data_IF_032160838431
#
_entry.id   IF_032160838431
#
_cell.length_a   1.000
_cell.length_b   1.000
_cell.length_c   1.000
_cell.angle_alpha   90.00
_cell.angle_beta   90.00
_cell.angle_gamma   90.00
#
_symmetry.space_group_name_H-M   'P 1'
#
loop_
_entity.id
_entity.type
_entity.pdbx_description
1 polymer ?
#
# COMPACT_ATOMS: atom_id res chain seq x y z
N UNK A 1 -8.05 8.32 22.55
CA UNK A 1 -7.63 8.88 21.27
C UNK A 1 -8.60 8.50 19.97
N UNK A 2 -9.43 8.08 19.90
CA UNK A 2 -10.59 8.20 19.07
C UNK A 2 -11.52 9.51 18.90
N UNK A 3 -11.63 9.84 20.29
CA UNK A 3 -12.58 11.13 20.35
C UNK A 3 -11.95 12.75 20.30
N UNK A 4 -10.48 12.59 20.08
CA UNK A 4 -9.76 13.31 19.32
C UNK A 4 -10.27 13.92 18.36
N UNK A 5 -10.41 12.26 17.59
CA UNK A 5 -10.44 12.65 15.71
C UNK A 5 -11.39 12.95 15.44
N UNK A 6 -12.31 13.67 14.55
CA UNK A 6 -13.80 13.87 13.80
C UNK A 6 -13.85 13.11 13.12
N UNK A 7 -14.78 12.41 13.01
CA UNK A 7 -15.48 11.48 11.94
C UNK A 7 -16.69 12.56 11.08
N UNK A 8 -15.96 12.28 10.23
CA UNK A 8 -16.82 13.04 8.78
C UNK A 8 -17.82 12.15 8.27
N UNK A 9 -19.04 12.75 7.78
CA UNK A 9 -20.16 11.61 7.44
C UNK A 9 -19.62 11.15 5.94
N UNK A 10 -19.76 9.96 6.14
CA UNK A 10 -19.31 9.62 4.83
C UNK A 10 -20.28 9.85 3.31
N UNK A 11 -19.53 10.72 2.56
CA UNK A 11 -20.43 11.07 1.03
C UNK A 11 -21.09 10.00 0.56
N UNK A 12 -22.39 10.50 0.07
CA UNK A 12 -23.36 9.75 -0.97
C UNK A 12 -22.30 9.98 -2.48
N UNK A 13 -22.62 8.96 -2.94
CA UNK A 13 -21.72 8.98 -4.39
C UNK A 13 -22.65 9.96 -5.27
N UNK A 14 -22.44 9.69 -5.55
CA UNK A 14 -23.25 10.85 -6.83
C UNK A 14 -24.39 10.09 -7.96
N UNK A 15 -23.81 8.73 -8.57
CA UNK A 15 -24.04 8.02 -9.55
C UNK A 15 -23.68 6.77 -9.33
N UNK A 16 -24.19 6.21 -8.89
CA UNK A 16 -23.94 4.78 -8.60
C UNK A 16 -23.47 3.84 -9.57
N UNK A 17 -23.05 3.02 -9.82
CA UNK A 17 -22.27 2.02 -11.05
C UNK A 17 -23.35 1.29 -11.17
N UNK A 18 -23.90 0.81 -12.35
CA UNK A 18 -25.08 -0.38 -12.81
C UNK A 18 -24.26 -2.06 -12.34
N UNK A 19 -24.79 -2.89 -11.63
CA UNK A 19 -23.87 -3.91 -10.93
C UNK A 19 -23.61 -4.81 -12.15
N UNK A 20 -24.48 -4.97 -13.59
CA UNK A 20 -24.44 -5.58 -14.05
C UNK A 20 -23.01 -5.29 -15.19
N UNK A 21 -23.34 -4.12 -15.61
CA UNK A 21 -22.46 -3.43 -16.48
C UNK A 21 -20.82 -3.11 -15.75
N UNK A 22 -21.28 -3.57 -14.33
CA UNK A 22 -19.52 -3.70 -13.46
C UNK A 22 -18.95 -4.78 -13.33
N UNK A 23 -19.54 -5.97 -13.58
CA UNK A 23 -19.41 -6.90 -13.60
C UNK A 23 -18.47 -7.29 -15.09
N UNK A 24 -19.37 -7.04 -16.07
CA UNK A 24 -18.75 -7.26 -17.28
C UNK A 24 -17.22 -6.27 -17.91
N UNK A 25 -17.48 -4.82 -17.46
CA UNK A 25 -16.29 -4.02 -16.83
C UNK A 25 -15.04 -4.95 -16.35
N UNK A 26 -15.23 -5.39 -15.14
CA UNK A 26 -14.01 -5.89 -14.18
C UNK A 26 -13.46 -7.16 -15.24
N UNK A 27 -14.72 -8.15 -15.93
CA UNK A 27 -14.06 -9.01 -16.33
C UNK A 27 -13.58 -9.15 -17.87
N UNK A 28 -13.56 -8.11 -18.56
CA UNK A 28 -12.76 -7.47 -19.30
C UNK A 28 -11.76 -7.15 -19.08
N UNK A 29 -11.49 -5.83 -18.26
CA UNK A 29 -10.74 -5.70 -17.10
C UNK A 29 -9.23 -6.43 -16.92
N UNK A 30 -9.85 -7.86 -16.24
CA UNK A 30 -9.09 -8.67 -15.85
C UNK A 30 -8.17 -9.57 -16.97
N UNK A 31 -9.58 -9.80 -18.27
CA UNK A 31 -8.54 -10.15 -19.22
C UNK A 31 -7.41 -9.65 -19.64
N UNK A 32 -7.47 -7.91 -19.93
CA UNK A 32 -6.53 -7.10 -20.15
C UNK A 32 -5.35 -7.16 -19.43
N UNK A 33 -5.86 -7.33 -17.88
CA UNK A 33 -4.77 -7.26 -17.31
C UNK A 33 -4.05 -8.21 -17.69
N UNK A 34 -4.11 -9.59 -17.36
CA UNK A 34 -3.38 -10.73 -18.09
C UNK A 34 -2.76 -11.05 -18.78
N UNK A 35 -3.12 -10.10 -20.01
CA UNK A 35 -2.50 -10.02 -21.48
C UNK A 35 -1.34 -9.06 -21.07
N UNK A 36 -1.32 -8.33 -20.39
CA UNK A 36 -0.60 -7.28 -20.26
C UNK A 36 0.76 -7.89 -19.68
N UNK A 37 0.59 -8.49 -18.00
CA UNK A 37 1.49 -9.27 -17.27
C UNK A 37 2.25 -10.13 -17.62
N UNK A 38 1.16 -11.13 -18.95
CA UNK A 38 1.89 -11.96 -19.79
C UNK A 38 3.08 -11.33 -20.66
N UNK A 39 2.52 -9.94 -21.16
CA UNK A 39 3.91 -9.51 -21.91
C UNK A 39 5.11 -9.47 -20.90
N UNK A 40 4.69 -8.81 -19.91
CA UNK A 40 5.63 -8.13 -19.27
C UNK A 40 6.59 -9.46 -18.62
N UNK A 41 6.27 -10.66 -18.51
CA UNK A 41 7.17 -11.92 -18.42
C UNK A 41 7.81 -11.90 -19.62
N UNK A 42 8.44 -11.52 -20.95
CA UNK A 42 9.10 -11.26 -21.80
C UNK A 42 9.47 -10.23 -21.82
N UNK A 43 8.91 -8.83 -21.18
CA UNK A 43 9.89 -7.62 -21.39
C UNK A 43 11.13 -7.35 -20.33
N UNK A 44 10.15 -7.79 -18.88
CA UNK A 44 11.33 -7.72 -17.82
C UNK A 44 12.19 -9.11 -17.51
N UNK A 45 12.11 -9.82 -18.24
CA UNK A 45 12.95 -11.27 -17.89
C UNK A 45 13.33 -11.36 -16.48
N UNK A 46 14.04 -11.31 -16.03
CA UNK A 46 14.62 -11.85 -14.78
C UNK A 46 14.99 -10.24 -14.03
N UNK A 47 14.59 -9.43 -14.36
CA UNK A 47 15.05 -8.09 -13.75
C UNK A 47 13.43 -7.26 -13.28
N UNK A 48 13.46 -6.49 -12.56
CA UNK A 48 12.05 -5.83 -11.86
C UNK A 48 11.74 -4.47 -12.14
N UNK A 49 10.53 -4.27 -12.57
CA UNK A 49 9.94 -2.76 -12.63
C UNK A 49 11.16 -1.92 -12.01
N UNK A 50 11.42 -0.97 -12.40
CA UNK A 50 11.52 0.44 -11.01
C UNK A 50 10.72 0.90 -10.68
N UNK A 51 10.47 1.79 -9.95
CA UNK A 51 9.46 2.17 -8.42
C UNK A 51 8.12 2.68 -9.86
N UNK A 52 8.93 3.87 -10.78
CA UNK A 52 8.02 4.38 -12.00
C UNK A 52 8.17 4.29 -13.42
N UNK A 53 7.14 4.09 -14.25
CA UNK A 53 7.88 4.97 -15.52
C UNK A 53 8.39 5.66 -15.80
N UNK A 54 8.93 5.69 -17.02
CA UNK A 54 9.75 7.20 -17.39
C UNK A 54 9.15 6.82 -19.13
N UNK A 55 8.14 8.37 -19.41
CA UNK A 55 7.36 8.39 -21.05
C UNK A 55 6.80 6.59 -20.86
N UNK A 56 5.73 6.11 -20.20
CA UNK A 56 4.96 5.25 -20.20
C UNK A 56 5.95 4.00 -19.93
N UNK A 57 7.14 3.97 -19.87
CA UNK A 57 8.34 2.21 -19.73
C UNK A 57 8.88 2.20 -18.68
N UNK A 58 8.90 1.58 -17.70
CA UNK A 58 9.39 1.09 -16.52
C UNK A 58 10.96 1.08 -16.77
N UNK A 59 12.11 1.58 -16.40
CA UNK A 59 13.30 1.23 -16.61
C UNK A 59 13.12 -0.05 -15.48
N UNK A 60 14.20 -1.08 -15.85
CA UNK A 60 14.99 -2.68 -14.98
C UNK A 60 15.73 -2.61 -14.30
N UNK A 61 15.60 -2.70 -12.95
CA UNK A 61 16.83 -2.95 -12.30
C UNK A 61 16.95 -4.03 -11.59
N UNK A 62 17.25 -4.44 -10.88
CA UNK A 62 18.02 -5.83 -9.88
C UNK A 62 16.72 -5.43 -8.67
N UNK A 63 16.83 -6.84 -7.50
CA UNK A 63 15.93 -6.83 -6.49
C UNK A 63 16.60 -5.54 -5.30
N UNK A 64 16.59 -4.15 -5.30
CA UNK A 64 17.16 -3.34 -4.75
C UNK A 64 15.92 -2.58 -5.09
N UNK A 65 15.71 -1.55 -3.76
CA UNK A 65 14.48 -0.47 -3.85
C UNK A 65 13.47 -1.12 -2.93
N UNK A 66 12.31 -0.40 -2.74
CA UNK A 66 11.29 -1.20 -2.07
C UNK A 66 9.93 -1.29 -2.39
N UNK A 67 10.03 -1.44 -4.23
CA UNK A 67 9.01 -1.63 -5.06
C UNK A 67 9.14 -2.59 -5.87
N UNK A 68 9.89 -3.73 -5.39
CA UNK A 68 10.89 -4.90 -6.60
C UNK A 68 9.47 -5.82 -6.08
N UNK A 69 9.00 -6.32 -4.71
CA UNK A 69 7.63 -7.21 -4.52
C UNK A 69 6.05 -6.78 -5.32
N UNK A 70 6.35 -5.69 -5.86
CA UNK A 70 4.59 -5.12 -6.38
C UNK A 70 4.72 -5.92 -7.42
N UNK A 71 5.91 -6.62 -8.27
CA UNK A 71 5.55 -7.06 -9.67
C UNK A 71 5.79 -8.61 -9.25
N UNK A 72 6.43 -9.07 -8.09
CA UNK A 72 6.26 -10.61 -7.79
C UNK A 72 4.76 -10.71 -7.20
N UNK A 73 4.45 -9.79 -6.22
CA UNK A 73 2.69 -9.70 -6.16
C UNK A 73 1.97 -10.27 -7.32
N UNK A 74 2.36 -8.55 -8.48
CA UNK A 74 1.55 -9.52 -9.34
C UNK A 74 1.34 -10.40 -10.21
N UNK A 75 2.13 -11.21 -10.26
CA UNK A 75 2.19 -12.56 -10.45
C UNK A 75 1.53 -13.68 -10.06
N UNK A 76 1.71 -13.14 -8.72
CA UNK A 76 0.99 -14.10 -7.47
C UNK A 76 -0.36 -13.67 -8.09
N UNK A 77 -1.05 -12.81 -8.15
CA UNK A 77 -2.32 -12.30 -7.94
C UNK A 77 -2.74 -12.90 -9.69
N UNK A 78 -2.10 -12.54 -10.78
CA UNK A 78 -2.06 -13.48 -11.80
C UNK A 78 -2.36 -14.81 -11.90
N UNK A 79 -1.62 -15.79 -11.36
CA UNK A 79 -1.51 -17.20 -11.21
C UNK A 79 -3.01 -17.37 -10.05
N UNK A 80 -3.55 -16.84 -9.42
CA UNK A 80 -4.67 -16.97 -8.60
C UNK A 80 -6.26 -16.70 -9.72
N UNK A 81 -5.37 -15.78 -10.33
CA UNK A 81 -7.13 -14.76 -11.73
C UNK A 81 -7.29 -16.28 -12.88
N UNK A 82 -5.93 -16.80 -13.06
CA UNK A 82 -5.67 -17.79 -14.76
C UNK A 82 -5.51 -18.92 -14.44
N UNK A 83 -4.83 -19.31 -12.99
CA UNK A 83 -4.16 -20.54 -13.04
C UNK A 83 -3.06 -20.61 -14.05
N UNK A 84 -2.41 -19.98 -14.63
CA UNK A 84 -1.31 -19.93 -15.65
C UNK A 84 -0.13 -20.23 -14.86
N UNK A 85 0.73 -21.23 -15.22
CA UNK A 85 1.52 -21.96 -14.30
C UNK A 85 2.84 -20.85 -14.67
N UNK A 86 3.27 -20.15 -15.67
CA UNK A 86 3.88 -19.21 -16.10
C UNK A 86 4.35 -18.15 -15.15
N UNK A 87 3.27 -18.05 -14.82
CA UNK A 87 2.96 -16.35 -13.47
C UNK A 87 3.89 -17.19 -12.33
N UNK A 88 3.22 -18.45 -11.63
CA UNK A 88 3.97 -18.70 -10.92
C UNK A 88 5.30 -19.20 -10.71
N UNK A 89 5.81 -19.65 -12.17
CA UNK A 89 7.07 -19.85 -11.97
C UNK A 89 7.95 -18.77 -12.29
N UNK A 90 7.97 -17.42 -12.71
CA UNK A 90 8.76 -16.37 -12.35
C UNK A 90 8.57 -15.80 -11.22
N UNK A 91 7.47 -15.77 -10.38
CA UNK A 91 7.51 -15.67 -8.92
C UNK A 91 7.95 -16.28 -8.09
N UNK A 92 8.36 -17.61 -8.42
CA UNK A 92 8.97 -18.40 -7.47
C UNK A 92 10.49 -18.26 -7.97
N UNK A 93 10.84 -17.90 -8.88
CA UNK A 93 12.09 -17.61 -9.09
C UNK A 93 12.69 -16.50 -8.52
N UNK A 94 11.21 -15.29 -8.57
CA UNK A 94 11.77 -13.86 -7.64
C UNK A 94 11.71 -14.27 -6.34
N UNK A 95 10.89 -15.33 -5.80
CA UNK A 95 11.47 -15.68 -3.93
C UNK A 95 12.92 -16.27 -3.88
N UNK A 96 13.70 -16.79 -4.87
CA UNK A 96 14.81 -16.76 -4.52
C UNK A 96 16.05 -15.60 -5.13
N UNK A 97 15.20 -15.11 -5.42
CA UNK A 97 16.09 -13.33 -5.81
C UNK A 97 15.90 -12.28 -4.27
N UNK A 98 14.57 -12.87 -3.46
CA UNK A 98 14.99 -12.08 -1.92
C UNK A 98 15.11 -12.77 -1.18
N UNK A 99 15.23 -14.11 -1.39
CA UNK A 99 16.21 -14.98 -0.54
C UNK A 99 17.74 -14.52 -0.69
N UNK A 100 18.08 -14.05 -1.77
CA UNK A 100 19.46 -13.63 -1.86
C UNK A 100 19.61 -12.47 -0.82
N UNK A 101 18.86 -11.25 -1.67
CA UNK A 101 18.79 -9.75 -0.62
C UNK A 101 18.58 -10.16 0.93
N UNK A 102 17.70 -10.55 1.32
CA UNK A 102 17.66 -10.77 2.74
C UNK A 102 19.28 -11.28 3.65
N UNK A 103 19.43 -12.49 2.84
CA UNK A 103 20.52 -13.59 3.22
C UNK A 103 21.82 -12.34 3.52
N UNK A 104 22.10 -11.70 2.10
CA UNK A 104 22.84 -10.71 1.98
C UNK A 104 22.89 -8.94 2.60
N UNK A 105 21.63 -9.08 3.13
CA UNK A 105 21.39 -7.96 4.08
C UNK A 105 21.81 -6.67 2.91
N UNK A 106 20.94 -6.78 1.66
CA UNK A 106 21.27 -6.08 0.87
C UNK A 106 20.26 -5.03 0.40
N UNK A 107 20.34 -3.59 0.63
CA UNK A 107 19.27 -2.70 0.77
C UNK A 107 18.33 -2.95 1.61
N UNK A 108 18.61 -3.58 2.76
CA UNK A 108 16.85 -3.94 3.66
C UNK A 108 17.49 -2.78 5.16
N UNK A 109 18.06 -1.83 4.80
CA UNK A 109 18.18 -0.74 5.89
C UNK A 109 16.52 0.37 5.71
N UNK A 110 15.27 -0.41 5.75
CA UNK A 110 13.99 0.31 5.39
C UNK A 110 13.07 -1.05 6.43
N UNK A 111 11.76 -0.08 6.60
CA UNK A 111 10.97 -0.58 6.92
C UNK A 111 9.96 -1.05 5.53
N UNK A 112 9.82 -1.49 4.64
CA UNK A 112 9.36 -1.68 3.53
C UNK A 112 10.03 -3.12 2.90
N UNK A 113 10.88 -3.79 4.17
CA UNK A 113 10.60 -5.12 4.14
C UNK A 113 9.52 -5.96 4.70
N UNK A 114 8.52 -4.64 5.15
CA UNK A 114 6.75 -5.88 4.85
C UNK A 114 6.73 -5.56 3.39
N UNK A 115 6.63 -4.78 3.14
CA UNK A 115 6.34 -4.17 1.61
C UNK A 115 6.64 -5.42 0.96
N UNK A 116 8.25 -5.76 0.70
CA UNK A 116 8.98 -6.38 -0.05
C UNK A 116 8.80 -8.33 0.29
N UNK A 117 8.47 -8.61 1.49
CA UNK A 117 8.51 -10.26 1.98
C UNK A 117 7.16 -10.16 2.14
N UNK A 118 6.05 -9.59 2.56
CA UNK A 118 4.99 -10.35 2.24
C UNK A 118 4.44 -10.47 0.87
N UNK A 119 4.29 -9.37 -0.46
CA UNK A 119 3.50 -9.59 -1.32
C UNK A 119 4.87 -11.00 -2.50
N UNK A 120 6.23 -10.91 -1.98
CA UNK A 120 6.76 -12.16 -2.67
C UNK A 120 6.61 -13.48 -1.59
N UNK A 121 7.76 -13.53 -0.27
CA UNK A 121 7.55 -14.55 0.31
C UNK A 121 6.76 -15.21 1.03
N UNK A 122 5.91 -14.38 1.88
CA UNK A 122 4.85 -14.80 2.49
C UNK A 122 3.63 -14.96 1.78
N UNK A 123 3.38 -14.65 0.60
CA UNK A 123 2.22 -14.95 -0.68
C UNK A 123 3.77 -16.39 -1.43
N UNK A 124 4.27 -16.42 -1.59
CA UNK A 124 4.74 -17.84 -1.93
C UNK A 124 4.18 -18.84 -0.77
N UNK A 125 4.46 -18.58 0.25
CA UNK A 125 4.36 -19.46 1.64
C UNK A 125 2.79 -19.73 1.59
N UNK A 126 2.31 -18.70 1.75
CA UNK A 126 0.67 -19.28 1.72
C UNK A 126 -0.13 -20.12 0.47
N UNK A 127 0.79 -19.29 -0.52
CA UNK A 127 -0.19 -20.06 -1.51
C UNK A 127 0.33 -21.45 -2.26
N UNK A 128 1.34 -21.87 -2.04
CA UNK A 128 2.36 -22.63 -2.19
C UNK A 128 2.61 -23.84 -1.13
N UNK A 129 3.14 -23.32 -0.03
CA UNK A 129 3.99 -24.28 1.17
C UNK A 129 5.12 -24.05 0.84
N UNK A 130 5.55 -22.90 0.14
CA UNK A 130 7.07 -23.19 -0.08
C UNK A 130 8.05 -22.57 1.36
N UNK A 131 8.66 -23.68 1.54
CA UNK A 131 9.14 -23.15 2.99
C UNK A 131 10.85 -22.61 2.90
N UNK A 132 11.47 -22.52 1.92
CA UNK A 132 12.37 -21.63 2.03
C UNK A 132 11.70 -20.31 1.81
N UNK A 133 10.34 -19.70 1.12
CA UNK A 133 10.21 -18.59 0.98
C UNK A 133 9.30 -18.37 2.47
N UNK A 134 9.22 -19.17 3.40
CA UNK A 134 8.76 -19.30 4.59
C UNK A 134 10.09 -18.69 5.37
N UNK A 135 10.94 -19.42 5.12
CA UNK A 135 12.51 -18.99 6.48
C UNK A 135 12.90 -17.40 5.92
N UNK A 136 12.82 -17.22 4.94
CA UNK A 136 13.24 -15.91 3.79
C UNK A 136 12.52 -14.67 4.80
N UNK A 137 10.95 -14.76 4.77
CA UNK A 137 10.37 -14.16 5.18
C UNK A 137 10.04 -13.84 7.22
N UNK A 138 10.81 -14.96 7.54
CA UNK A 138 11.43 -14.83 8.88
C UNK A 138 12.06 -13.80 9.49
N UNK A 139 13.42 -14.19 7.93
CA UNK A 139 14.87 -13.52 8.33
C UNK A 139 14.18 -12.12 8.08
N UNK A 140 13.70 -11.70 7.32
CA UNK A 140 13.04 -10.23 6.69
C UNK A 140 12.14 -9.44 8.01
N UNK A 141 11.59 -10.36 9.02
CA UNK A 141 10.63 -9.82 10.06
C UNK A 141 11.41 -9.82 11.49
N UNK A 142 12.74 -10.70 11.58
CA UNK A 142 13.91 -10.25 12.30
C UNK A 142 14.56 -9.20 12.09
N UNK A 143 14.72 -8.45 10.36
CA UNK A 143 15.36 -7.28 10.30
C UNK A 143 14.41 -6.48 10.76
N UNK A 144 13.46 -6.10 10.21
CA UNK A 144 12.31 -5.32 10.39
C UNK A 144 12.01 -4.71 11.84
N UNK A 145 11.80 -6.46 12.69
CA UNK A 145 12.18 -5.73 14.40
C UNK A 145 13.45 -4.96 14.77
N UNK A 146 14.48 -5.33 14.33
CA UNK A 146 15.76 -4.55 14.33
C UNK A 146 15.81 -2.96 14.33
N UNK A 147 14.41 -2.48 13.31
CA UNK A 147 14.92 -1.16 13.79
C UNK A 147 13.72 -0.19 14.86
N UNK A 148 12.57 -1.58 15.34
CA UNK A 148 12.22 -1.30 16.63
C UNK A 148 13.11 -0.44 17.53
N UNK A 149 12.27 0.92 18.05
CA UNK A 149 13.04 1.45 18.72
C UNK A 149 12.15 1.40 20.31
N UNK A 150 12.46 0.73 21.67
CA UNK A 150 11.86 0.44 22.79
C UNK A 150 11.33 1.98 23.09
N UNK A 151 11.99 2.51 23.63
CA UNK A 151 11.16 4.10 24.34
C UNK A 151 9.96 4.68 23.39
N UNK A 152 10.90 5.31 21.91
CA UNK A 152 10.03 5.45 20.93
C UNK A 152 8.90 4.72 20.63
N UNK A 153 8.71 3.54 20.66
CA UNK A 153 7.33 1.99 20.64
C UNK A 153 7.54 2.69 19.21
N UNK A 154 7.96 2.94 18.23
CA UNK A 154 8.17 3.16 16.67
C UNK A 154 9.15 2.18 16.17
N UNK A 155 8.57 1.59 15.04
CA UNK A 155 9.69 1.26 14.01
C UNK A 155 9.95 2.39 12.65
N UNK A 156 11.55 2.21 12.66
CA UNK A 156 12.26 3.95 12.04
C UNK A 156 11.81 3.43 10.37
N UNK A 157 11.65 3.88 10.09
CA UNK A 157 11.35 4.01 8.49
C UNK A 157 12.57 3.65 7.20
N UNK A 158 13.01 4.64 7.28
CA UNK A 158 14.58 4.20 6.56
C UNK A 158 15.91 5.29 7.39
N UNK A 159 17.09 4.87 6.42
CA UNK A 159 18.23 5.41 7.12
C UNK A 159 18.86 4.74 8.16
N UNK A 160 20.09 5.33 8.48
CA UNK A 160 20.77 4.93 9.29
C UNK A 160 20.27 5.02 11.09
N UNK A 161 20.24 4.07 11.96
CA UNK A 161 20.03 4.01 13.01
C UNK A 161 20.75 4.42 14.41
N UNK A 162 21.71 4.74 14.02
CA UNK A 162 22.50 5.17 14.45
C UNK A 162 23.06 6.93 14.12
N UNK A 163 22.57 7.11 13.07
CA UNK A 163 22.25 8.84 12.80
C UNK A 163 21.24 9.55 13.45
N UNK A 164 21.70 10.29 14.55
CA UNK A 164 20.34 11.08 15.17
C UNK A 164 20.01 12.19 14.57
N UNK A 165 19.83 12.55 13.03
CA UNK A 165 19.01 13.29 12.42
C UNK A 165 17.83 12.44 11.45
N UNK A 166 18.43 11.18 11.29
CA UNK A 166 17.53 10.07 10.53
C UNK A 166 16.45 9.31 11.63
N UNK A 167 17.37 9.49 12.72
CA UNK A 167 16.56 8.24 14.38
C UNK A 167 15.48 9.13 14.44
N UNK A 168 13.98 7.89 14.36
CA UNK A 168 12.93 8.46 15.23
C UNK A 168 12.06 8.65 14.08
N UNK A 169 11.92 8.49 12.77
CA UNK A 169 11.16 8.67 11.68
C UNK A 169 10.20 7.61 11.28
N UNK A 170 8.63 8.02 11.78
CA UNK A 170 8.05 7.11 11.82
C UNK A 170 7.49 7.44 10.27
N UNK A 171 6.89 6.30 9.54
CA UNK A 171 6.24 7.37 8.34
C UNK A 171 4.48 6.24 8.65
N UNK A 172 3.30 6.63 7.60
CA UNK A 172 2.28 6.32 7.44
C UNK A 172 2.07 5.01 6.98
N UNK A 173 2.91 4.95 5.81
CA UNK A 173 3.18 3.58 5.11
C UNK A 173 3.74 2.35 5.60
N UNK A 174 4.02 2.75 6.73
CA UNK A 174 5.01 1.24 7.87
C UNK A 174 3.41 0.89 8.20
N UNK A 175 2.53 1.29 8.79
CA UNK A 175 1.10 0.40 8.67
C UNK A 175 0.93 -0.67 7.79
N UNK A 176 1.13 -0.48 6.66
CA UNK A 176 0.92 -1.40 5.46
C UNK A 176 2.72 -2.77 5.82
N UNK A 177 3.27 -2.13 6.18
CA UNK A 177 4.61 -3.23 6.47
C UNK A 177 4.20 -4.18 7.98
N UNK A 178 3.25 -3.86 8.84
CA UNK A 178 3.22 -4.52 10.13
C UNK A 178 3.11 -6.04 9.81
N UNK A 179 1.75 -5.95 8.17
CA UNK A 179 1.41 -7.75 8.17
C UNK A 179 2.63 -8.50 8.37
N UNK A 180 3.97 -8.35 8.15
CA UNK A 180 4.99 -8.70 8.48
C UNK A 180 5.22 -9.56 9.66
N UNK A 181 5.39 -8.54 10.73
CA UNK A 181 5.79 -8.66 11.98
C UNK A 181 4.36 -9.54 12.82
N UNK A 182 2.76 -9.53 12.73
CA UNK A 182 1.98 -10.35 12.91
C UNK A 182 2.09 -12.07 12.43
N UNK A 183 2.56 -11.43 10.62
CA UNK A 183 2.55 -13.16 10.71
C UNK A 183 4.04 -14.03 11.31
N UNK A 184 4.92 -13.22 11.06
CA UNK A 184 6.09 -13.83 12.19
C UNK A 184 5.53 -14.30 13.39
N UNK A 185 4.67 -13.96 14.29
CA UNK A 185 4.49 -14.15 15.66
C UNK A 185 3.47 -15.24 15.57
N UNK A 186 2.49 -15.18 14.22
CA UNK A 186 1.47 -16.38 14.17
C UNK A 186 2.60 -18.38 13.24
N UNK A 187 3.52 -17.49 12.55
CA UNK A 187 4.31 -18.93 12.82
C UNK A 187 5.09 -19.24 13.46
N UNK A 188 5.54 -18.76 14.49
CA UNK A 188 6.65 -18.57 15.38
C UNK A 188 6.41 -19.00 16.72
N UNK A 189 5.41 -18.24 16.85
CA UNK A 189 4.79 -18.31 18.38
C UNK A 189 5.45 -17.08 19.30
N UNK A 190 6.22 -16.33 18.49
CA UNK A 190 7.53 -15.34 19.31
C UNK A 190 6.46 -13.98 19.49
N UNK A 191 6.37 -13.38 20.62
CA UNK A 191 5.36 -12.58 20.94
C UNK A 191 6.15 -11.24 20.10
N UNK A 192 7.51 -11.12 20.47
CA UNK A 192 8.06 -9.80 20.15
C UNK A 192 7.64 -8.76 19.11
N UNK A 193 7.22 -10.08 17.93
CA UNK A 193 6.98 -9.37 16.36
C UNK A 193 5.90 -8.78 16.51
N UNK A 194 4.81 -9.43 17.07
CA UNK A 194 3.19 -8.95 17.02
C UNK A 194 3.23 -7.50 18.33
N UNK A 195 4.08 -7.64 19.22
CA UNK A 195 4.10 -6.56 20.54
C UNK A 195 5.00 -5.20 19.37
N UNK A 196 5.91 -5.40 18.96
CA UNK A 196 6.69 -4.24 18.41
C UNK A 196 5.56 -3.09 17.24
N UNK A 197 4.72 -4.89 16.87
CA UNK A 197 3.92 -3.80 15.50
C UNK A 197 2.59 -3.22 16.03
N UNK A 198 2.15 -3.86 17.17
CA UNK A 198 1.13 -3.25 18.34
C UNK A 198 1.54 -2.25 18.64
N UNK A 199 2.74 -1.85 19.37
CA UNK A 199 3.44 -0.72 19.54
C UNK A 199 3.43 0.45 18.92
N UNK A 200 4.06 -0.10 17.59
CA UNK A 200 4.00 1.06 16.85
C UNK A 200 2.75 1.39 16.20
N UNK A 201 2.07 0.59 15.58
CA UNK A 201 0.48 0.99 15.10
C UNK A 201 -0.27 2.39 16.36
N UNK A 202 -0.03 1.93 17.71
CA UNK A 202 -0.56 2.67 18.70
C UNK A 202 0.05 4.43 17.88
N UNK A 203 1.24 4.44 18.28
CA UNK A 203 2.18 5.79 17.71
C UNK A 203 1.63 6.54 16.67
N UNK A 204 1.40 5.16 15.62
CA UNK A 204 0.86 6.20 14.13
C UNK A 204 -0.25 6.53 14.09
N UNK A 205 -1.28 5.84 14.93
CA UNK A 205 -2.90 6.32 15.42
C UNK A 205 -2.84 7.52 16.20
N UNK A 206 -1.82 7.60 17.35
CA UNK A 206 -1.68 8.55 18.21
C UNK A 206 -0.91 10.10 17.36
N UNK A 207 0.09 9.97 16.83
CA UNK A 207 0.77 11.15 16.04
C UNK A 207 0.79 11.50 14.42
N UNK A 208 0.78 10.30 13.78
CA UNK A 208 0.05 10.72 12.52
C UNK A 208 -0.97 11.09 11.88
N UNK A 209 -2.59 10.81 12.28
CA UNK A 209 -3.61 11.01 12.40
C UNK A 209 -3.86 12.53 13.76
N UNK A 210 -4.13 13.41 12.33
CA UNK A 210 -4.82 14.81 13.14
C UNK A 210 -6.07 15.04 13.19
N UNK A 211 -6.52 15.59 14.39
CA UNK A 211 -8.02 15.68 14.72
C UNK A 211 -9.12 15.61 13.76
N UNK A 212 -8.91 16.70 12.36
CA UNK A 212 -9.55 16.50 10.88
C UNK A 212 -9.84 15.05 10.88
N UNK A 213 -8.87 13.93 10.78
CA UNK A 213 -9.12 12.94 10.33
C UNK A 213 -8.41 12.56 9.38
N UNK A 214 -7.42 13.67 8.56
CA UNK A 214 -6.16 13.79 7.96
C UNK A 214 -5.11 12.92 8.16
N UNK A 215 -3.92 12.65 7.61
CA UNK A 215 -2.70 12.13 8.24
C UNK A 215 -1.59 12.90 7.90
N UNK A 216 -0.32 13.04 8.87
CA UNK A 216 0.89 13.96 8.56
C UNK A 216 1.12 12.59 7.81
N UNK A 217 2.25 13.03 6.93
CA UNK A 217 3.27 11.88 6.10
C UNK A 217 3.79 10.85 6.72
N UNK A 218 4.90 11.70 7.75
CA UNK A 218 6.09 11.59 8.48
C UNK A 218 5.69 12.35 10.10
N UNK A 219 5.72 11.36 10.70
CA UNK A 219 6.55 12.05 12.46
C UNK A 219 7.42 11.57 13.29
N UNK A 220 8.41 12.68 13.51
CA UNK A 220 9.76 12.22 14.16
C UNK A 220 9.23 12.34 15.70
N UNK A 221 9.79 11.25 16.78
CA UNK A 221 10.32 10.99 17.70
C UNK A 221 11.53 10.93 18.72
N UNK A 222 11.60 11.22 19.68
CA UNK A 222 12.95 11.23 20.32
C UNK A 222 13.29 9.52 20.42
N UNK A 223 13.99 9.32 20.19
CA UNK A 223 14.16 8.39 20.75
C UNK A 223 15.29 7.72 21.81
N UNK A 224 15.02 8.47 22.17
CA UNK A 224 16.58 8.47 23.66
C UNK A 224 15.06 8.68 24.67
N UNK A 225 14.04 9.26 24.85
CA UNK A 225 13.07 9.38 25.66
C UNK A 225 11.98 8.96 25.65
N UNK A 226 11.49 8.96 24.28
CA UNK A 226 10.32 8.39 23.86
C UNK A 226 9.23 9.41 23.08
N UNK A 227 9.46 10.99 23.82
CA UNK A 227 9.03 12.22 23.15
C UNK A 227 8.18 12.34 22.42
N UNK A 228 7.19 12.83 21.74
CA UNK A 228 6.97 13.60 19.99
C UNK A 228 7.68 14.96 19.43
N UNK A 229 7.99 14.76 18.47
CA UNK A 229 8.77 15.81 18.11
C UNK A 229 7.85 16.55 17.26
N UNK A 230 7.79 16.44 16.04
CA UNK A 230 7.06 17.48 15.09
C UNK A 230 6.53 16.34 13.97
N UNK A 231 5.34 16.91 12.95
CA UNK A 231 4.96 16.25 11.89
C UNK A 231 5.25 16.99 10.65
N UNK A 232 5.63 16.49 9.59
CA UNK A 232 5.58 16.87 8.34
C UNK A 232 5.46 16.44 7.52
N UNK A 233 5.82 16.69 5.80
CA UNK A 233 5.44 16.02 4.80
C UNK A 233 7.22 15.91 3.95
N UNK A 234 7.07 14.36 3.00
CA UNK A 234 8.29 14.30 2.75
C UNK A 234 7.84 14.56 0.77
N UNK A 235 6.83 14.07 0.83
CA UNK A 235 6.20 13.73 -0.50
C UNK A 235 4.80 14.68 -0.89
N UNK A 236 4.00 15.08 0.76
CA UNK A 236 2.98 16.28 -0.02
C UNK A 236 3.32 17.33 -0.46
N UNK A 237 2.15 17.97 -0.62
CA UNK A 237 2.43 19.48 -0.93
C UNK A 237 2.98 20.44 0.18
N UNK A 238 2.99 20.50 1.45
CA UNK A 238 2.62 20.88 2.67
C UNK A 238 2.88 20.12 3.47
N UNK A 239 3.72 20.84 4.68
CA UNK A 239 3.68 19.93 5.94
C UNK A 239 2.19 19.52 6.56
N UNK A 240 1.43 20.73 6.56
CA UNK A 240 0.24 20.76 7.09
C UNK A 240 -1.16 19.92 6.42
N UNK A 241 -0.50 19.86 4.86
CA UNK A 241 -1.47 19.05 3.97
C UNK A 241 -1.57 17.59 3.74
N UNK A 242 -2.47 17.35 3.62
CA UNK A 242 -2.80 15.72 3.53
C UNK A 242 -2.38 15.13 2.21
N UNK A 243 -1.21 14.55 1.97
CA UNK A 243 -0.96 13.75 0.85
C UNK A 243 -1.61 12.63 0.31
N UNK A 244 -1.98 12.25 -0.34
CA UNK A 244 -3.47 11.19 -0.98
C UNK A 244 -3.05 9.39 -0.68
N UNK A 245 -1.40 9.51 -0.80
CA UNK A 245 -1.05 8.09 -1.06
C UNK A 245 -1.08 7.73 0.10
N UNK A 246 -0.66 8.96 1.60
CA UNK A 246 -0.28 8.50 2.84
C UNK A 246 -2.04 8.21 3.61
N UNK A 247 -2.67 9.10 2.79
CA UNK A 247 -3.75 9.18 3.26
C UNK A 247 -4.61 7.42 3.31
N UNK A 248 -4.40 6.89 2.20
CA UNK A 248 -4.81 5.62 1.34
C UNK A 248 -4.14 4.93 2.16
N UNK A 249 -2.66 4.96 2.41
CA UNK A 249 -1.99 3.70 3.37
C UNK A 249 -2.21 3.64 4.61
N UNK A 250 -2.85 4.66 5.41
CA UNK A 250 -4.30 4.99 6.81
C UNK A 250 -4.91 4.17 6.53
N UNK A 251 -5.96 4.29 5.40
CA UNK A 251 -6.89 3.44 5.49
C UNK A 251 -6.77 2.13 5.20
N UNK A 252 -5.52 1.77 4.64
CA UNK A 252 -5.45 0.15 4.56
C UNK A 252 -5.30 -0.63 5.61
N UNK A 253 -3.84 0.19 5.69
CA UNK A 253 -2.80 0.02 7.30
C UNK A 253 -3.34 -0.21 8.43
N UNK A 254 -4.07 0.67 8.79
CA UNK A 254 -4.73 0.63 10.12
C UNK A 254 -5.98 -0.98 9.90
N UNK A 255 -6.50 -0.80 9.21
CA UNK A 255 -7.19 -2.08 9.11
C UNK A 255 -6.90 -3.57 8.84
N UNK A 256 -5.49 -4.01 8.04
CA UNK A 256 -4.44 -4.85 8.19
C UNK A 256 -4.33 -4.95 9.37
N UNK A 257 -4.34 -3.76 10.80
CA UNK A 257 -3.67 -4.04 11.88
C UNK A 257 -5.26 -5.09 12.60
N UNK A 258 -6.08 -4.31 12.40
CA UNK A 258 -7.62 -4.71 12.74
C UNK A 258 -7.52 -6.20 11.99
N UNK A 259 -7.25 -7.01 11.03
CA UNK A 259 -7.31 -8.05 11.25
C UNK A 259 -6.33 -9.06 11.98
N UNK A 260 -5.35 -8.76 11.78
CA UNK A 260 -4.84 -9.13 13.12
C UNK A 260 -5.03 -9.44 14.46
N UNK A 261 -5.28 -8.62 15.02
CA UNK A 261 -5.38 -8.26 16.13
C UNK A 261 -6.78 -8.15 17.07
N UNK A 262 -8.02 -8.13 16.09
CA UNK A 262 -9.12 -7.47 16.72
C UNK A 262 -9.88 -6.23 17.12
N UNK A 263 -8.43 -5.38 17.42
CA UNK A 263 -8.59 -3.89 17.98
C UNK A 263 -9.48 -2.97 17.14
N UNK A 264 -11.01 -3.11 17.43
CA UNK A 264 -12.02 -2.23 17.25
C UNK A 264 -11.16 -0.74 16.85
N UNK A 265 -10.53 -0.13 17.28
CA UNK A 265 -9.96 1.02 17.17
C UNK A 265 -9.40 1.11 16.20
N UNK A 266 -8.62 0.08 15.36
CA UNK A 266 -8.21 0.18 14.40
C UNK A 266 -9.13 0.49 12.88
N UNK A 267 -9.96 -0.42 13.10
CA UNK A 267 -11.49 -0.50 12.16
C UNK A 267 -12.27 1.26 12.37
N UNK A 268 -12.33 1.86 13.31
CA UNK A 268 -12.49 2.63 13.58
C UNK A 268 -12.13 3.56 13.12
N UNK A 269 -10.79 3.99 13.16
CA UNK A 269 -10.04 4.64 12.76
C UNK A 269 -9.65 4.64 11.16
N UNK A 270 -9.88 3.32 10.33
CA UNK A 270 -10.04 2.96 8.48
C UNK A 270 -10.99 3.70 8.35
N UNK A 271 -11.91 4.01 8.68
CA UNK A 271 -13.61 4.57 8.43
C UNK A 271 -13.52 6.15 8.50
N UNK A 272 -12.88 6.60 9.57
CA UNK A 272 -12.68 8.14 9.56
C UNK A 272 -11.67 8.70 8.82
N UNK A 273 -10.43 7.85 8.27
CA UNK A 273 -9.71 8.53 7.23
C UNK A 273 -10.25 7.93 5.65
N UNK A 274 -11.10 7.17 5.53
CA UNK A 274 -11.86 7.13 4.54
C UNK A 274 -12.51 8.05 3.74
N UNK A 275 -13.93 8.36 5.44
CA UNK A 275 -14.56 9.13 5.11
C UNK A 275 -13.88 10.71 4.62
N UNK A 276 -12.58 10.86 5.71
CA UNK A 276 -11.70 12.22 4.67
C UNK A 276 -11.61 11.53 3.75
N UNK A 277 -10.91 10.89 3.01
CA UNK A 277 -10.52 11.00 1.91
C UNK A 277 -11.85 10.81 0.80
N UNK A 278 -12.59 10.25 0.69
CA UNK A 278 -13.86 10.25 0.16
C UNK A 278 -14.26 11.36 0.18
N UNK A 279 -14.72 12.60 0.89
CA UNK A 279 -15.03 13.46 1.31
C UNK A 279 -14.64 14.63 0.16
N UNK A 280 -13.06 13.91 -0.31
CA UNK A 280 -12.46 15.14 -1.62
C UNK A 280 -12.19 14.48 -2.42
N UNK A 281 -12.86 13.58 -2.85
CA UNK A 281 -12.85 13.10 -4.25
C UNK A 281 -13.12 14.22 -5.50
N UNK A 282 -12.56 14.50 -6.50
CA UNK A 282 -13.48 14.91 -7.67
C UNK A 282 -14.37 13.88 -8.34
N UNK A 283 -14.77 14.60 -9.12
CA UNK A 283 -16.17 13.90 -10.06
C UNK A 283 -15.90 12.85 -10.39
N UNK A 284 -14.54 12.83 -10.94
CA UNK A 284 -13.86 11.16 -11.76
C UNK A 284 -13.81 10.15 -10.31
N UNK A 285 -14.23 10.70 -9.68
CA UNK A 285 -13.61 9.43 -7.91
C UNK A 285 -12.33 9.31 -8.09
N UNK A 286 -11.07 9.74 -9.03
CA UNK A 286 -9.78 9.66 -8.64
C UNK A 286 -9.13 10.93 -8.19
N UNK A 287 -8.18 10.62 -6.77
CA UNK A 287 -7.68 12.19 -5.59
C UNK A 287 -6.81 12.43 -6.57
N UNK A 288 -6.72 14.21 -6.22
CA UNK A 288 -5.49 14.89 -6.49
C UNK A 288 -4.50 13.77 -5.34
N UNK A 289 -3.03 14.55 -6.18
CA UNK A 289 -1.87 13.74 -5.66
C UNK A 289 -1.76 14.48 -3.74
N UNK A 290 -2.27 15.38 -3.38
CA UNK A 290 -2.88 15.84 -2.35
C UNK A 290 -4.08 16.31 -2.14
N UNK A 291 -4.82 15.78 -0.85
CA UNK A 291 -6.02 15.97 -0.25
C UNK A 291 -6.40 17.53 -0.24
N UNK A 292 -5.21 18.48 -0.14
CA UNK A 292 -5.49 19.86 -0.07
C UNK A 292 -6.00 20.61 -1.13
N UNK A 293 -5.79 19.72 -2.56
CA UNK A 293 -5.53 20.50 -3.66
C UNK A 293 -7.28 20.26 -4.61
N UNK A 294 -8.24 20.16 -3.63
CA UNK A 294 -9.71 19.98 -4.16
C UNK A 294 -10.09 21.45 -4.95
N UNK A 295 -10.65 21.20 -6.20
CA UNK A 295 -11.17 22.35 -6.75
C UNK A 295 -10.07 22.88 -7.75
N UNK A 296 -8.83 22.40 -7.56
CA UNK A 296 -7.82 22.73 -8.56
C UNK A 296 -7.41 22.15 -9.66
N UNK A 297 -6.60 22.66 -10.75
CA UNK A 297 -6.21 21.50 -11.97
C UNK A 297 -4.97 20.54 -11.22
N UNK A 298 -4.90 20.13 -10.02
CA UNK A 298 -4.05 19.48 -9.65
C UNK A 298 -3.71 18.64 -10.18
N UNK A 299 -2.55 17.72 -10.59
CA UNK A 299 -2.48 16.09 -11.11
C UNK A 299 -2.90 14.80 -10.19
N UNK A 300 -3.42 14.32 -11.03
CA UNK A 300 -4.52 13.19 -10.06
C UNK A 300 -3.30 12.16 -9.62
N UNK A 301 -3.73 11.15 -8.52
CA UNK A 301 -2.71 9.97 -7.96
C UNK A 301 -4.00 8.82 -8.45
N UNK A 302 -3.31 7.89 -9.09
CA UNK A 302 -4.72 6.32 -9.61
C UNK A 302 -3.92 5.83 -8.66
N UNK A 303 -2.36 5.97 -8.63
CA UNK A 303 -2.24 5.20 -7.42
C UNK A 303 -2.50 4.86 -5.57
N UNK A 304 -2.50 5.84 -4.91
CA UNK A 304 -3.62 6.36 -3.98
C UNK A 304 -4.77 5.80 -3.81
N UNK A 305 -5.76 6.26 -5.26
CA UNK A 305 -7.37 6.01 -5.52
C UNK A 305 -7.24 4.28 -5.61
N UNK A 306 -5.99 3.39 -5.91
CA UNK A 306 -5.86 1.62 -6.01
C UNK A 306 -6.03 1.31 -4.95
N UNK A 307 -4.92 2.07 -4.14
CA UNK A 307 -4.85 1.48 -2.70
C UNK A 307 -5.92 1.75 -1.55
N UNK A 308 -6.56 2.81 -1.88
CA UNK A 308 -8.13 3.24 -1.30
C UNK A 308 -9.11 2.31 -1.69
N UNK A 309 -9.31 1.75 -2.96
CA UNK A 309 -9.96 0.77 -2.87
C UNK A 309 -9.90 -0.47 -2.29
N UNK A 310 -8.50 -1.27 -2.34
CA UNK A 310 -8.63 -2.12 -1.76
C UNK A 310 -8.88 -1.64 -0.18
N UNK A 311 -7.96 -0.57 0.78
CA UNK A 311 -8.62 -1.03 2.00
C UNK A 311 -10.36 -0.58 1.94
N UNK A 312 -11.18 -0.21 1.35
CA UNK A 312 -12.13 0.06 1.22
C UNK A 312 -13.10 -1.16 0.92
N UNK A 313 -12.47 -2.39 0.02
CA UNK A 313 -13.41 -3.80 -0.34
C UNK A 313 -13.07 -4.47 1.16
N UNK A 314 -11.49 -4.24 2.10
CA UNK A 314 -11.71 -5.02 2.98
C UNK A 314 -12.42 -4.30 4.11
N UNK A 315 -12.58 -3.28 4.20
CA UNK A 315 -13.40 -2.46 5.18
C UNK A 315 -14.62 -3.07 5.43
N UNK A 316 -15.27 -3.43 4.09
CA UNK A 316 -16.66 -3.91 3.41
C UNK A 316 -17.14 -5.16 4.21
N UNK A 317 -15.59 -6.10 4.18
CA UNK A 317 -15.79 -8.07 4.44
C UNK A 317 -15.29 -7.74 6.17
N UNK A 318 -14.92 -6.59 6.44
CA UNK A 318 -15.12 -7.00 8.10
C UNK A 318 -16.13 -5.88 8.68
N UNK A 319 -17.04 -5.03 8.46
CA UNK A 319 -17.85 -4.14 8.79
C UNK A 319 -19.13 -5.18 9.23
N UNK A 320 -19.74 -5.37 10.21
CA UNK A 320 -20.63 -5.76 10.33
C UNK A 320 -21.83 -5.78 9.42
N UNK A 321 -22.92 -6.75 9.30
CA UNK A 321 -23.83 -6.88 7.94
C UNK A 321 -24.50 -5.64 8.14
N UNK A 322 -25.09 -4.72 9.79
CA UNK A 322 -26.06 -4.29 9.82
C UNK A 322 -25.59 -2.76 10.27
N UNK A 323 -24.12 -2.66 9.76
CA UNK A 323 -23.25 -1.45 9.70
C UNK A 323 -24.52 -0.49 8.04
N UNK A 324 -24.70 0.60 8.25
CA UNK A 324 -25.31 1.49 7.63
C UNK A 324 -24.70 2.21 6.85
N UNK A 325 -23.45 1.78 6.69
CA UNK A 325 -22.18 2.69 5.84
C UNK A 325 -21.83 1.41 5.10
N UNK A 326 -21.70 0.21 5.29
CA UNK A 326 -21.04 -1.06 4.85
C UNK A 326 -21.76 -1.15 3.29
N UNK A 327 -22.88 -1.14 3.07
CA UNK A 327 -23.21 -0.92 0.87
C UNK A 327 -22.66 0.14 0.21
N UNK A 328 -22.50 1.56 1.28
CA UNK A 328 -22.12 3.30 0.87
C UNK A 328 -20.41 3.02 0.03
N UNK A 329 -19.64 2.42 1.34
CA UNK A 329 -18.36 2.10 1.00
C UNK A 329 -18.08 1.01 0.07
N UNK A 330 -19.25 -0.05 -0.48
CA UNK A 330 -18.89 -1.17 -1.70
C UNK A 330 -19.28 -0.02 -2.63
N UNK A 331 -20.07 0.62 -2.81
CA UNK A 331 -20.32 1.74 -4.12
C UNK A 331 -19.73 2.48 -4.55
N UNK A 332 -18.73 2.96 -3.45
CA UNK A 332 -17.44 4.15 -3.38
C UNK A 332 -16.34 3.16 -4.07
N UNK A 333 -15.74 2.22 -3.86
CA UNK A 333 -15.11 0.88 -4.15
C UNK A 333 -15.63 1.11 -5.71
N UNK A 334 -16.70 0.34 -6.09
CA UNK A 334 -16.94 0.40 -6.88
C UNK A 334 -16.89 1.57 -8.34
N UNK A 335 -17.93 2.79 -7.77
CA UNK A 335 -17.22 4.17 -8.34
C UNK A 335 -15.95 4.60 -8.79
N UNK A 336 -14.86 4.39 -7.47
CA UNK A 336 -13.80 4.81 -8.01
C UNK A 336 -12.89 3.54 -9.14
N UNK A 337 -13.45 2.20 -9.07
CA UNK A 337 -13.15 1.22 -9.43
C UNK A 337 -13.17 1.27 -11.10
N UNK A 338 -14.55 1.50 -11.40
CA UNK A 338 -14.94 1.99 -12.81
C UNK A 338 -13.95 3.12 -13.40
N UNK A 339 -13.67 3.78 -12.25
CA UNK A 339 -12.85 5.29 -13.40
C UNK A 339 -11.75 4.88 -13.42
N UNK A 340 -11.14 4.00 -12.66
CA UNK A 340 -9.77 3.88 -12.78
C UNK A 340 -9.66 2.72 -13.72
N UNK A 341 -10.39 1.96 -14.35
CA UNK A 341 -10.57 0.81 -15.79
C UNK A 341 -10.72 2.11 -16.60
N UNK A 342 -11.55 2.92 -16.63
CA UNK A 342 -12.41 3.32 -18.21
C UNK A 342 -11.19 4.43 -18.20
N UNK A 343 -10.44 5.26 -17.65
CA UNK A 343 -9.95 6.22 -17.93
C UNK A 343 -8.04 6.00 -17.64
N UNK A 344 -7.80 5.47 -16.80
CA UNK A 344 -6.69 4.88 -16.31
C UNK A 344 -5.76 4.43 -16.82
N UNK A 345 -6.78 2.79 -16.79
CA UNK A 345 -5.90 1.30 -17.07
C UNK A 345 -5.34 1.95 -18.50
N UNK A 346 -4.07 1.44 -18.93
CA UNK A 346 -3.34 1.79 -20.09
C UNK A 346 -4.00 0.56 -20.70
N UNK A 347 -4.58 1.44 -22.49
CA UNK A 347 -5.09 0.73 -23.29
C UNK A 347 -4.49 -0.40 -24.62
N UNK A 348 -5.23 -0.84 -25.06
CA UNK A 348 -4.88 -2.24 -25.66
C UNK A 348 -3.29 -1.52 -26.67
N UNK A 349 -3.73 -0.94 -27.44
CA UNK A 349 -2.85 0.16 -28.54
C UNK A 349 -2.00 1.15 -27.71
N UNK A 350 -1.96 1.54 -26.86
CA UNK A 350 -1.28 2.41 -26.12
C UNK A 350 0.70 1.87 -26.00
N UNK A 351 1.10 2.90 -26.29
CA UNK A 351 2.74 2.40 -26.54
C UNK A 351 2.82 2.47 -24.29
N UNK A 352 3.47 1.52 -23.69
CA UNK A 352 3.76 1.66 -22.79
C UNK A 352 4.10 0.18 -21.86
N UNK A 353 4.27 -0.28 -20.80
CA UNK A 353 4.90 -1.45 -19.99
C UNK A 353 4.10 -1.20 -18.54
N UNK A 354 3.85 -0.21 -18.07
CA UNK A 354 3.05 0.36 -16.65
C UNK A 354 1.11 -0.73 -17.34
N UNK A 355 0.81 -0.65 -15.93
CA UNK A 355 -0.90 -0.94 -16.11
C UNK A 355 -1.49 0.38 -15.56
N UNK A 356 -1.42 0.96 -14.76
CA UNK A 356 -2.50 2.08 -14.13
C UNK A 356 -1.11 3.63 -13.93
N UNK A 357 -1.94 4.14 -15.31
CA UNK A 357 -1.39 5.54 -15.72
C UNK A 357 -1.78 6.98 -14.89
N UNK A 358 -1.17 7.84 -15.11
CA UNK A 358 -1.52 9.26 -14.18
C UNK A 358 -0.97 8.92 -12.36
N UNK A 359 -0.35 8.76 -11.78
CA UNK A 359 0.04 8.41 -10.82
C UNK A 359 1.24 9.17 -10.30
N UNK A 360 1.43 10.11 -9.10
CA UNK A 360 2.98 11.02 -8.63
C UNK A 360 3.12 10.01 -7.39
N UNK A 361 4.56 10.03 -7.75
CA UNK A 361 5.94 9.42 -6.68
C UNK A 361 6.20 10.73 -5.98
N UNK A 362 6.70 11.52 -6.32
CA UNK A 362 7.22 12.75 -5.38
C UNK A 362 7.52 13.56 -6.63
N UNK A 363 6.56 14.84 -6.85
CA UNK A 363 6.51 16.40 -7.20
C UNK A 363 7.35 16.85 -6.92
N UNK A 364 7.87 17.25 -5.79
CA UNK A 364 9.18 17.96 -4.95
C UNK A 364 10.45 17.68 -5.27
N UNK A 365 10.42 16.37 -6.38
CA UNK A 365 12.21 15.50 -6.89
C UNK A 365 11.55 15.50 -8.47
N UNK A 366 10.79 15.93 -9.00
CA UNK A 366 10.21 15.03 -10.27
C UNK A 366 10.25 14.14 -10.69
N UNK A 367 10.26 13.48 -9.59
CA UNK A 367 10.11 11.73 -10.09
C UNK A 367 9.33 10.88 -9.76
N UNK A 368 8.52 10.44 -10.87
CA UNK A 368 7.68 9.58 -11.63
C UNK A 368 6.36 10.37 -11.53
N UNK A 369 6.48 11.88 -11.94
CA UNK A 369 5.20 12.48 -12.11
C UNK A 369 4.28 12.60 -13.35
N UNK A 370 3.12 11.90 -13.05
CA UNK A 370 2.35 11.68 -14.02
C UNK A 370 2.67 10.19 -14.80
N UNK A 371 2.97 9.59 -13.97
CA UNK A 371 2.96 8.40 -14.61
C UNK A 371 2.68 7.02 -14.08
N UNK A 372 2.77 5.44 -14.63
CA UNK A 372 2.48 4.37 -13.77
C UNK A 372 3.65 4.33 -12.95
N UNK A 373 3.07 3.79 -11.62
CA UNK A 373 3.79 3.29 -10.35
C UNK A 373 3.82 2.04 -9.91
N UNK A 374 4.80 1.23 -9.91
CA UNK A 374 4.51 0.02 -9.74
C UNK A 374 3.81 -0.90 -8.58
N UNK A 375 3.34 -0.12 -7.64
CA UNK A 375 2.80 0.00 -6.47
C UNK A 375 1.37 0.07 -6.66
N UNK A 376 1.15 1.11 -7.78
CA UNK A 376 -0.39 1.42 -8.11
C UNK A 376 -0.87 0.43 -8.90
N UNK A 377 -0.16 -0.18 -10.32
CA UNK A 377 -0.03 -1.60 -10.70
C UNK A 377 -0.83 -2.57 -9.79
N UNK A 378 0.65 -2.75 -8.89
CA UNK A 378 -0.33 -3.56 -7.72
C UNK A 378 -1.37 -3.36 -7.14
N UNK A 379 -1.57 -2.51 -6.67
CA UNK A 379 -3.16 -2.51 -5.79
C UNK A 379 -4.36 -2.37 -6.97
N UNK A 380 -4.62 -1.60 -7.95
CA UNK A 380 -5.37 -2.12 -9.21
C UNK A 380 -5.48 -3.28 -9.30
N UNK A 381 -4.31 -4.44 -9.29
CA UNK A 381 -4.88 -5.93 -9.94
C UNK A 381 -5.31 -6.82 -8.30
N UNK A 382 -4.88 -6.47 -7.38
CA UNK A 382 -5.04 -6.50 -5.95
C UNK A 382 -6.85 -6.64 -5.88
N UNK A 383 -7.20 -5.20 -5.74
CA UNK A 383 -8.94 -4.73 -5.99
C UNK A 383 -9.35 -5.59 -7.44
N UNK A 384 -9.04 -6.41 -8.30
CA UNK A 384 -9.65 -6.79 -9.73
C UNK A 384 -10.05 -8.10 -8.89
N UNK A 385 -9.27 -9.20 -8.31
CA UNK A 385 -9.46 -10.57 -7.52
C UNK A 385 -10.18 -10.29 -6.58
#
# INVERSE_FOLDING_TARGET
MLSRIKEERLPVIAAPVDSRAFSDELNSARSHVLDLISRHLTEFGDKFPAETCQNGFYPLTDNVEWTTSFWTGQLWLAWEMSGEEKFRAMAEKHVRSFGLRIAGRNDTNTHDLGFLYTLSCVAAWRLTGNREARGFSLLAAEALLERFHEKAKIIQAWGDLSDPDQAGRMIIDCNMNLPLLYWATEQTGDPRFADAAKAHVMQAATYLIRDDASTFHTYYMDVTTGAPRYGNTQQGYADDSCWSRGQAWGIYGFLLSYIYTGDETMIALSKRLANYFLNRLPDDYVCHWDLALVGTDALRDSSSAAIAVCGLLELVKHLPVTDPDRERYMEWAKGIMSSLTKHYLMGREEKGNGLLKHSVYHLGSNKGVDECASWGDYFYVEALV
#
